data_IF_695537695366
#
_entry.id   IF_695537695366
#
_cell.length_a   1.000
_cell.length_b   1.000
_cell.length_c   1.000
_cell.angle_alpha   90.00
_cell.angle_beta   90.00
_cell.angle_gamma   90.00
#
_symmetry.space_group_name_H-M   'P 1'
#
loop_
_entity.id
_entity.type
_entity.pdbx_description
1 polymer ?
#
# COMPACT_ATOMS: atom_id res chain seq x y z
N UNK A 1 -14.65 -35.12 51.20
CA UNK A 1 -13.75 -33.80 50.50
C UNK A 1 -13.96 -34.27 49.20
N UNK A 2 -14.08 -33.63 48.24
CA UNK A 2 -14.16 -34.08 46.73
C UNK A 2 -13.68 -32.60 46.52
N UNK A 3 -12.09 -33.00 45.78
CA UNK A 3 -11.44 -32.26 44.52
C UNK A 3 -11.83 -31.98 43.52
N UNK A 4 -12.89 -30.98 43.04
CA UNK A 4 -13.06 -30.74 41.41
C UNK A 4 -11.94 -30.16 40.28
N UNK A 5 -11.11 -30.53 39.90
CA UNK A 5 -9.94 -30.20 38.83
C UNK A 5 -11.12 -29.49 37.50
N UNK A 6 -11.08 -28.04 38.16
CA UNK A 6 -11.61 -27.47 36.71
C UNK A 6 -10.14 -27.38 35.58
N UNK A 7 -10.75 -27.95 34.80
CA UNK A 7 -9.44 -28.02 33.65
C UNK A 7 -10.02 -26.52 32.40
N UNK A 8 -9.54 -25.42 32.47
CA UNK A 8 -9.72 -23.75 32.15
C UNK A 8 -9.32 -24.43 31.14
N UNK A 9 -9.58 -24.79 29.61
CA UNK A 9 -9.77 -24.52 28.45
C UNK A 9 -9.75 -23.76 28.08
N UNK A 10 -8.38 -22.73 28.11
CA UNK A 10 -8.30 -21.56 27.28
C UNK A 10 -8.12 -21.75 25.95
N UNK A 11 -9.47 -21.20 25.27
CA UNK A 11 -9.57 -20.86 24.04
C UNK A 11 -8.41 -20.17 23.45
N UNK A 12 -7.34 -21.02 22.95
CA UNK A 12 -6.32 -20.26 22.40
C UNK A 12 -7.46 -19.88 20.64
N UNK A 13 -6.94 -18.46 21.23
CA UNK A 13 -7.08 -17.87 19.74
C UNK A 13 -6.15 -18.00 18.75
N UNK A 14 -6.79 -18.67 17.38
CA UNK A 14 -5.73 -18.87 16.32
C UNK A 14 -5.59 -17.71 15.89
N UNK A 15 -4.66 -17.17 16.06
CA UNK A 15 -3.34 -15.78 15.32
C UNK A 15 -3.92 -16.43 14.26
N UNK A 16 -4.41 -15.28 13.43
CA UNK A 16 -4.38 -15.30 11.87
C UNK A 16 -3.02 -15.00 11.50
N UNK A 17 -2.93 -16.00 10.62
CA UNK A 17 -1.31 -16.24 9.64
C UNK A 17 -1.09 -13.96 9.40
N UNK A 18 -0.28 -13.35 10.32
CA UNK A 18 0.35 -11.91 9.58
C UNK A 18 0.75 -12.21 8.19
N UNK A 19 -0.09 -11.75 7.14
CA UNK A 19 0.60 -11.86 5.53
C UNK A 19 1.60 -10.80 5.51
N UNK A 20 2.05 -11.63 4.64
CA UNK A 20 3.89 -10.91 4.28
C UNK A 20 3.36 -9.36 4.19
N UNK A 21 4.18 -7.92 4.87
CA UNK A 21 4.15 -6.45 4.18
C UNK A 21 3.32 -6.35 2.95
N UNK A 22 4.11 -6.74 2.08
CA UNK A 22 3.88 -6.69 1.07
C UNK A 22 2.68 -7.00 0.31
N UNK A 23 2.40 -8.11 0.47
CA UNK A 23 0.81 -8.53 0.62
C UNK A 23 0.03 -8.01 0.88
N UNK A 24 -0.01 -7.30 2.11
CA UNK A 24 -1.18 -6.64 2.46
C UNK A 24 -1.30 -4.85 1.95
N UNK A 25 0.10 -4.78 1.74
CA UNK A 25 -0.01 -3.31 0.94
C UNK A 25 -0.05 -3.57 -0.08
N UNK A 26 -0.33 -4.10 -0.97
CA UNK A 26 -0.86 -4.26 -2.69
C UNK A 26 -2.73 -4.78 -2.26
N UNK A 27 -2.84 -5.31 -1.43
CA UNK A 27 -4.21 -5.61 -0.98
C UNK A 27 -5.03 -4.21 -0.69
N UNK A 28 -4.45 -3.72 0.51
CA UNK A 28 -4.96 -2.27 0.40
C UNK A 28 -4.78 -1.15 -0.93
N UNK A 29 -3.56 -1.27 -1.34
CA UNK A 29 -3.69 -0.25 -2.46
C UNK A 29 -4.85 -0.68 -3.50
N UNK A 30 -4.81 -2.21 -3.97
CA UNK A 30 -5.96 -2.52 -4.94
C UNK A 30 -7.53 -2.29 -4.06
N UNK A 31 -7.56 -1.95 -2.60
CA UNK A 31 -8.98 -1.57 -1.85
C UNK A 31 -9.24 0.26 -2.53
N UNK A 32 -8.05 1.09 -2.00
CA UNK A 32 -7.84 1.80 -2.18
C UNK A 32 -8.08 2.91 -3.87
N UNK A 33 -7.27 2.44 -4.47
CA UNK A 33 -6.88 2.89 -6.13
C UNK A 33 -8.53 3.05 -6.42
N UNK A 34 -8.66 3.93 -7.43
CA UNK A 34 -9.47 4.40 -8.13
C UNK A 34 -9.73 3.22 -9.27
N UNK A 35 -10.73 3.41 -9.86
CA UNK A 35 -11.11 1.88 -10.91
C UNK A 35 -10.04 2.43 -12.27
N UNK A 36 -9.00 3.66 -12.36
CA UNK A 36 -8.52 4.22 -13.90
C UNK A 36 -7.29 4.07 -13.21
N UNK A 37 -7.08 3.34 -11.47
CA UNK A 37 -5.92 2.76 -11.85
C UNK A 37 -5.69 1.58 -11.00
N UNK A 38 -4.25 0.40 -11.06
CA UNK A 38 -4.42 -0.69 -10.77
C UNK A 38 -3.51 -0.72 -9.89
N UNK A 39 -2.88 -1.75 -9.16
CA UNK A 39 -1.68 -2.19 -8.25
C UNK A 39 -1.82 -3.67 -8.78
N UNK A 40 -0.58 -4.54 -9.10
CA UNK A 40 0.05 -5.40 -9.59
C UNK A 40 1.34 -5.85 -9.09
N UNK A 41 1.14 -7.15 -7.98
CA UNK A 41 2.67 -7.73 -7.64
C UNK A 41 3.55 -7.77 -9.32
N UNK A 42 4.88 -7.41 -8.87
CA UNK A 42 6.06 -7.54 -9.68
C UNK A 42 7.09 -8.57 -8.59
N UNK A 43 7.24 -9.63 -9.11
CA UNK A 43 7.91 -10.00 -8.59
C UNK A 43 9.46 -9.55 -8.47
N UNK A 44 10.47 -9.84 -7.40
CA UNK A 44 11.76 -9.06 -7.45
C UNK A 44 11.49 -7.31 -7.13
N UNK A 45 12.08 -6.59 -8.36
CA UNK A 45 12.28 -5.22 -8.01
C UNK A 45 11.25 -4.92 -9.09
N UNK A 46 10.26 -3.80 -8.88
CA UNK A 46 10.03 -3.36 -7.72
C UNK A 46 9.54 -4.12 -6.62
N UNK A 47 8.61 -5.14 -6.89
CA UNK A 47 7.45 -5.45 -5.97
C UNK A 47 6.54 -5.50 -5.85
N UNK A 48 5.95 -4.18 -6.53
CA UNK A 48 4.60 -3.59 -6.22
C UNK A 48 5.04 -2.77 -7.98
N UNK A 49 3.69 -2.77 -8.53
CA UNK A 49 3.80 -1.98 -9.68
C UNK A 49 2.53 -1.62 -9.72
N UNK A 50 2.15 0.21 -10.19
CA UNK A 50 0.87 0.77 -9.95
C UNK A 50 1.17 1.66 -11.95
N UNK A 51 0.17 1.08 -12.18
CA UNK A 51 -0.57 1.71 -13.14
C UNK A 51 -1.71 2.93 -13.24
N UNK A 52 -1.22 4.15 -13.61
CA UNK A 52 -2.44 5.36 -13.83
C UNK A 52 -2.15 6.18 -14.73
N UNK A 53 -3.26 6.14 -16.04
CA UNK A 53 -3.17 7.44 -17.09
C UNK A 53 -2.18 7.11 -17.65
N UNK A 54 -1.59 5.82 -18.41
CA UNK A 54 -0.45 5.90 -19.19
C UNK A 54 0.81 6.41 -18.07
N UNK A 55 0.89 6.04 -16.71
CA UNK A 55 2.25 6.41 -15.97
C UNK A 55 2.16 5.36 -15.11
N UNK A 56 4.16 4.39 -15.18
CA UNK A 56 3.67 3.39 -14.03
C UNK A 56 4.85 4.07 -13.01
N UNK A 57 4.28 3.67 -11.79
CA UNK A 57 5.44 3.60 -10.59
C UNK A 57 5.74 1.97 -9.94
N UNK A 58 7.02 2.16 -10.42
CA UNK A 58 7.33 0.76 -9.41
C UNK A 58 7.51 1.35 -7.77
N UNK A 59 7.46 0.26 -7.07
CA UNK A 59 7.27 0.80 -5.40
C UNK A 59 7.77 -0.80 -4.98
N UNK A 60 8.87 -0.45 -4.29
CA UNK A 60 9.92 -1.31 -3.55
C UNK A 60 9.35 -1.34 -1.78
N UNK A 61 8.77 -2.28 -1.24
CA UNK A 61 9.59 -2.32 0.34
C UNK A 61 10.64 -2.94 0.66
N UNK A 62 11.46 -1.76 1.59
CA UNK A 62 12.32 -1.68 1.99
C UNK A 62 12.38 -1.89 3.56
N UNK A 63 12.83 -2.58 4.42
CA UNK A 63 12.41 -2.77 6.32
C UNK A 63 12.86 -1.33 6.74
N UNK A 64 13.06 -0.65 7.56
CA UNK A 64 13.40 0.18 8.48
C UNK A 64 15.24 -0.34 8.64
N UNK A 65 16.41 -0.03 8.24
CA UNK A 65 17.52 -0.67 8.54
C UNK A 65 17.95 -1.52 7.26
N UNK A 66 17.16 -1.96 6.70
CA UNK A 66 17.81 -3.05 5.42
C UNK A 66 18.11 -1.93 4.43
N UNK A 67 18.94 -2.63 3.83
CA UNK A 67 19.73 -2.07 2.42
C UNK A 67 19.45 -2.91 1.76
N UNK A 68 19.34 -2.61 0.05
CA UNK A 68 19.32 -2.80 -1.01
C UNK A 68 20.77 -3.96 -1.20
N UNK A 69 20.27 -5.48 -1.82
CA UNK A 69 21.42 -5.90 -2.41
C UNK A 69 22.61 -5.38 -3.37
N UNK A 70 23.64 -6.02 -4.22
CA UNK A 70 23.68 -5.24 -5.19
C UNK A 70 22.69 -5.85 -6.25
N UNK A 71 22.64 -6.38 -6.37
CA UNK A 71 21.24 -7.54 -7.98
C UNK A 71 20.54 -6.28 -7.52
N UNK A 72 19.59 -6.21 -6.44
CA UNK A 72 18.49 -4.90 -6.37
C UNK A 72 19.17 -3.67 -6.92
N UNK A 73 19.92 -3.28 -6.21
CA UNK A 73 20.74 -1.75 -6.47
C UNK A 73 21.17 -1.56 -8.22
N UNK A 74 21.55 -2.54 -8.59
CA UNK A 74 21.99 -3.29 -10.18
C UNK A 74 20.24 -2.99 -11.20
N UNK A 75 19.18 -3.49 -10.76
CA UNK A 75 17.85 -3.82 -11.34
C UNK A 75 17.52 -2.01 -11.16
N UNK A 76 17.48 -1.60 -10.04
CA UNK A 76 16.76 -0.08 -10.00
C UNK A 76 17.88 0.79 -10.75
N UNK A 77 18.67 0.68 -10.92
CA UNK A 77 19.53 1.45 -12.08
C UNK A 77 18.90 1.41 -13.35
N UNK A 78 19.08 -0.20 -14.38
CA UNK A 78 18.55 -0.41 -15.17
C UNK A 78 17.17 0.22 -15.21
N UNK A 79 16.12 0.01 -14.62
CA UNK A 79 15.06 0.20 -14.51
C UNK A 79 14.74 2.09 -15.13
N UNK A 80 15.43 2.47 -13.90
CA UNK A 80 15.60 4.04 -14.10
C UNK A 80 16.20 4.71 -15.23
N UNK A 81 17.12 3.82 -16.06
CA UNK A 81 17.68 4.19 -17.32
C UNK A 81 16.89 3.63 -18.41
N UNK A 82 16.04 2.87 -17.99
CA UNK A 82 14.91 2.47 -19.02
C UNK A 82 13.53 3.92 -19.00
N UNK A 83 14.03 4.26 -18.22
CA UNK A 83 13.05 5.81 -18.27
C UNK A 83 11.96 5.26 -17.02
N UNK A 84 11.99 4.46 -16.39
CA UNK A 84 10.72 3.75 -15.59
C UNK A 84 10.91 4.49 -13.85
N UNK A 85 10.01 5.27 -13.21
CA UNK A 85 9.72 6.03 -12.13
C UNK A 85 9.72 4.83 -11.11
N UNK A 86 10.90 3.91 -10.04
CA UNK A 86 11.04 3.51 -9.32
C UNK A 86 11.27 3.94 -7.99
N UNK A 87 10.34 3.57 -7.32
CA UNK A 87 10.67 4.44 -5.63
C UNK A 87 10.98 3.26 -4.51
N UNK A 88 11.65 3.59 -3.29
CA UNK A 88 11.85 2.52 -2.19
C UNK A 88 10.63 3.33 -1.06
N UNK A 89 10.07 2.38 -0.21
CA UNK A 89 8.95 3.01 0.85
C UNK A 89 9.56 2.09 2.22
N UNK A 90 9.50 2.37 3.02
CA UNK A 90 10.22 2.24 4.16
C UNK A 90 8.75 1.37 5.32
N UNK A 91 7.57 1.91 5.06
CA UNK A 91 6.31 1.54 5.58
C UNK A 91 5.21 1.70 4.50
N UNK A 92 4.00 1.98 4.62
CA UNK A 92 2.88 1.72 4.12
C UNK A 92 2.42 3.28 3.97
N UNK A 93 2.90 3.74 4.88
CA UNK A 93 2.38 5.46 5.01
C UNK A 93 3.12 5.88 3.86
N UNK A 94 4.39 5.88 3.64
CA UNK A 94 5.35 6.74 2.56
C UNK A 94 5.03 5.77 1.32
N UNK A 95 4.86 4.38 1.58
CA UNK A 95 3.91 3.82 0.20
C UNK A 95 3.27 4.96 -0.52
N UNK A 96 1.79 4.97 -0.08
CA UNK A 96 0.70 5.86 0.06
C UNK A 96 1.49 7.31 -0.21
N UNK A 97 1.71 7.57 0.20
CA UNK A 97 2.47 9.44 -0.09
C UNK A 97 2.73 9.13 -1.52
N UNK A 98 3.87 8.32 -1.49
CA UNK A 98 4.49 8.24 -3.38
C UNK A 98 3.40 7.62 -4.63
N UNK A 99 2.53 7.50 -4.11
CA UNK A 99 0.83 6.82 -5.02
C UNK A 99 0.93 8.43 -5.28
N UNK A 100 0.11 9.05 -3.92
CA UNK A 100 -0.44 10.28 -4.16
C UNK A 100 0.76 11.19 -5.12
N UNK A 101 1.89 11.50 -5.12
CA UNK A 101 2.71 12.22 -5.78
C UNK A 101 2.92 11.92 -7.30
N UNK A 102 2.50 10.74 -7.51
CA UNK A 102 2.01 10.33 -8.78
C UNK A 102 0.70 10.82 -9.65
N UNK A 103 -0.23 11.54 -8.41
CA UNK A 103 -1.17 12.11 -8.89
C UNK A 103 -2.39 11.17 -8.76
N UNK A 104 -2.32 10.12 -8.20
CA UNK A 104 -3.67 8.90 -8.18
C UNK A 104 -4.21 9.68 -6.66
N UNK A 105 -5.92 9.82 -7.13
CA UNK A 105 -6.50 9.96 -6.08
C UNK A 105 -6.92 8.58 -5.10
N UNK A 106 -6.63 8.68 -3.73
CA UNK A 106 -6.85 7.72 -3.45
C UNK A 106 -8.47 7.52 -2.79
N UNK A 107 -9.11 6.84 -2.69
CA UNK A 107 -10.47 6.20 -2.38
C UNK A 107 -10.54 6.96 -0.82
N UNK A 108 -10.16 7.07 0.21
CA UNK A 108 -9.95 7.70 1.60
C UNK A 108 -10.28 8.72 1.23
N UNK A 109 -9.75 9.93 0.52
CA UNK A 109 -9.56 11.36 0.03
C UNK A 109 -10.51 11.35 -1.35
N UNK A 110 -11.33 10.70 -1.65
CA UNK A 110 -12.24 11.51 -2.48
C UNK A 110 -13.79 11.32 -2.09
N UNK A 111 -13.68 11.05 -0.77
CA UNK A 111 -15.01 10.84 -0.03
C UNK A 111 -15.12 12.16 0.72
N UNK A 112 -13.89 13.08 1.18
CA UNK A 112 -13.61 13.96 1.89
C UNK A 112 -13.73 15.51 0.99
N UNK A 113 -13.34 15.35 -0.40
CA UNK A 113 -13.20 16.01 -1.43
C UNK A 113 -14.72 16.58 -1.79
N UNK A 114 -15.44 15.64 -2.07
CA UNK A 114 -16.83 15.12 -2.33
C UNK A 114 -17.57 16.32 -1.22
N UNK A 115 -17.33 15.78 -0.15
CA UNK A 115 -18.11 16.60 0.58
C UNK A 115 -18.02 18.77 0.60
N UNK A 116 -16.72 18.48 0.61
CA UNK A 116 -15.99 20.24 0.92
C UNK A 116 -16.80 20.74 -0.60
N UNK A 117 -16.82 19.79 -1.84
CA UNK A 117 -17.43 20.68 -2.98
C UNK A 117 -19.01 20.67 -2.58
N UNK A 118 -19.95 19.68 -2.08
CA UNK A 118 -21.07 20.07 -1.51
C UNK A 118 -21.09 21.26 -0.63
N UNK A 119 -20.35 21.37 0.22
CA UNK A 119 -20.61 22.36 1.01
C UNK A 119 -20.46 23.64 0.59
N UNK A 120 -19.45 24.21 -0.36
CA UNK A 120 -19.29 25.09 -1.24
C UNK A 120 -20.78 25.72 -2.36
N UNK A 121 -21.09 24.44 -3.28
CA UNK A 121 -22.07 24.92 -3.78
C UNK A 121 -23.49 24.94 -2.73
N UNK A 122 -23.80 24.40 -1.60
CA UNK A 122 -24.96 24.85 -0.98
C UNK A 122 -24.76 26.73 -0.03
N UNK A 123 -22.95 26.81 -0.26
CA UNK A 123 -22.94 28.49 0.28
C UNK A 123 -23.32 29.25 -0.86
N UNK A 124 -23.11 28.87 -1.98
CA UNK A 124 -22.99 29.95 -3.23
C UNK A 124 -24.99 30.19 -3.58
N UNK A 125 -25.37 29.85 -2.95
CA UNK A 125 -27.25 29.68 -2.81
C UNK A 125 -28.18 30.21 -2.36
N UNK A 126 -27.23 30.90 -1.28
CA UNK A 126 -27.80 32.34 -0.34
C UNK A 126 -26.98 33.40 -0.81
#
# INVERSE_FOLDING_TARGET
>A
MSTRFGLNVEKARKREPELPVEKRLLADLQALLPKEAMALAAPGVPGILICHRGRALGLHLLARGDRLSYAQTNAFVALRDAGMRIEVARDAVQALAMVREMGVPLKEEARHSLRDVFRQETRKRK
#
